data_IF_443250710446
#
_entry.id   IF_443250710446
#
_cell.length_a   1.000
_cell.length_b   1.000
_cell.length_c   1.000
_cell.angle_alpha   90.00
_cell.angle_beta   90.00
_cell.angle_gamma   90.00
#
_symmetry.space_group_name_H-M   'P 1'
#
loop_
_entity.id
_entity.type
_entity.pdbx_description
1 polymer ?
#
# COMPACT_ATOMS: atom_id res chain seq x y z
N UNK A 1 4.60 36.43 7.92
CA UNK A 1 3.60 35.77 8.20
C UNK A 1 3.87 34.24 7.47
N UNK A 2 3.94 33.59 7.77
CA UNK A 2 3.77 32.30 6.92
C UNK A 2 2.56 31.74 6.86
N UNK A 3 2.17 31.46 6.27
CA UNK A 3 0.99 31.02 5.76
C UNK A 3 1.09 28.92 6.37
N UNK A 4 1.21 29.10 7.91
CA UNK A 4 2.00 27.36 8.10
C UNK A 4 0.52 26.57 8.21
N UNK A 5 -0.18 26.28 7.37
CA UNK A 5 -1.56 25.60 6.82
C UNK A 5 -0.99 23.69 6.56
N UNK A 6 -0.11 23.17 7.28
CA UNK A 6 0.73 22.01 7.17
C UNK A 6 0.37 21.05 8.27
N UNK A 7 -0.68 19.60 8.09
CA UNK A 7 -0.99 18.91 8.92
C UNK A 7 -0.28 17.95 9.02
N UNK A 8 0.62 17.79 9.47
CA UNK A 8 1.51 16.66 10.07
C UNK A 8 0.80 15.17 9.69
N UNK A 9 1.50 14.79 8.95
CA UNK A 9 0.70 13.71 8.16
C UNK A 9 1.61 12.86 7.55
N UNK A 10 1.00 11.62 8.01
CA UNK A 10 2.06 10.21 8.09
C UNK A 10 2.48 10.29 6.55
N UNK A 11 3.58 9.67 6.04
CA UNK A 11 4.35 10.16 4.40
C UNK A 11 3.73 8.73 4.00
N UNK A 12 3.28 7.66 4.32
CA UNK A 12 3.22 6.44 4.40
C UNK A 12 1.64 6.30 3.96
N UNK A 13 0.93 6.44 4.79
CA UNK A 13 -0.67 6.63 4.86
C UNK A 13 -1.28 7.89 4.55
N UNK A 14 -0.36 8.84 4.91
CA UNK A 14 -1.39 10.15 4.10
C UNK A 14 -2.23 10.88 5.23
N UNK A 15 -2.53 9.52 6.32
CA UNK A 15 -3.29 10.34 7.80
C UNK A 15 -3.12 10.92 8.46
N UNK A 16 -3.53 11.94 9.44
CA UNK A 16 -2.58 12.67 10.45
C UNK A 16 -2.18 12.03 11.29
N UNK A 17 -1.36 12.65 11.50
CA UNK A 17 -0.17 12.02 12.94
C UNK A 17 -0.55 13.13 14.17
N UNK A 18 -0.69 12.20 15.04
CA UNK A 18 -1.19 12.66 16.31
C UNK A 18 -2.97 12.93 16.79
N UNK A 19 -3.03 11.88 16.15
CA UNK A 19 -4.83 11.22 16.88
C UNK A 19 -4.52 10.76 18.01
N UNK A 20 -5.42 11.10 18.81
CA UNK A 20 -5.49 10.16 20.03
C UNK A 20 -5.98 8.72 20.07
N UNK A 21 -6.10 8.64 19.13
CA UNK A 21 -7.15 7.26 19.07
C UNK A 21 -6.45 6.21 18.06
N UNK A 22 -6.50 5.02 18.94
CA UNK A 22 -6.43 3.86 18.49
C UNK A 22 -5.03 3.74 18.30
N UNK A 23 -4.78 3.07 16.68
CA UNK A 23 -3.59 2.45 16.03
C UNK A 23 -2.75 3.75 15.57
N UNK A 24 -3.43 5.34 15.42
CA UNK A 24 -2.63 6.53 15.21
C UNK A 24 -2.51 7.30 15.88
N UNK A 25 -2.06 6.40 17.61
CA UNK A 25 -1.54 7.73 18.67
C UNK A 25 0.02 7.24 18.56
N UNK A 26 0.54 6.26 18.47
CA UNK A 26 1.73 5.85 18.24
C UNK A 26 2.81 6.59 17.07
N UNK A 27 3.88 7.58 17.58
CA UNK A 27 4.41 8.14 15.91
C UNK A 27 5.61 7.51 16.13
N UNK A 28 6.12 7.73 14.83
CA UNK A 28 8.00 7.47 14.95
C UNK A 28 8.47 8.24 13.79
N UNK A 29 9.41 8.91 13.73
CA UNK A 29 10.21 9.74 12.33
C UNK A 29 11.25 9.20 12.09
N UNK A 30 11.73 8.54 11.05
CA UNK A 30 12.49 8.54 9.90
C UNK A 30 13.55 9.56 9.66
N UNK A 31 14.88 9.37 9.55
CA UNK A 31 15.58 10.53 8.93
C UNK A 31 16.75 9.95 8.06
N UNK A 32 16.88 10.44 7.22
CA UNK A 32 18.10 10.01 6.25
C UNK A 32 18.49 11.37 5.23
N UNK A 33 19.33 10.47 3.75
CA UNK A 33 19.53 11.54 3.02
C UNK A 33 18.27 12.16 2.61
N UNK A 34 18.44 13.73 2.23
CA UNK A 34 17.65 14.34 1.06
C UNK A 34 18.45 14.71 -0.55
N UNK A 35 17.39 14.95 -0.88
CA UNK A 35 17.88 15.48 -2.19
C UNK A 35 16.65 16.62 -3.30
N UNK A 36 17.03 17.21 -2.69
CA UNK A 36 15.67 18.38 -2.95
C UNK A 36 15.69 18.35 -4.51
N UNK A 37 16.34 18.25 -5.26
CA UNK A 37 16.23 18.50 -6.72
C UNK A 37 15.28 17.38 -7.19
N UNK A 38 13.96 17.30 -7.65
CA UNK A 38 13.09 16.56 -8.49
C UNK A 38 14.20 16.36 -10.00
N UNK A 39 14.83 15.16 -10.04
CA UNK A 39 15.81 15.27 -11.23
C UNK A 39 14.46 14.01 -11.90
N UNK A 40 14.24 14.55 -13.21
CA UNK A 40 13.49 13.68 -14.25
C UNK A 40 13.74 12.57 -14.53
N UNK A 41 15.08 12.15 -14.31
CA UNK A 41 15.94 10.79 -14.26
C UNK A 41 16.67 10.38 -12.95
N UNK A 42 15.53 10.96 -11.42
CA UNK A 42 16.82 10.49 -10.35
C UNK A 42 18.14 9.00 -11.05
N UNK A 43 19.92 9.41 -11.06
CA UNK A 43 19.74 8.15 -11.23
C UNK A 43 19.74 6.96 -9.93
N UNK A 44 20.35 5.86 -10.46
CA UNK A 44 19.97 4.77 -9.50
C UNK A 44 20.77 4.72 -8.06
N UNK A 45 20.02 5.80 -7.24
CA UNK A 45 20.38 5.73 -5.99
C UNK A 45 19.69 4.69 -5.22
N UNK A 46 21.14 4.32 -4.77
CA UNK A 46 21.11 3.00 -3.00
C UNK A 46 21.28 3.90 -1.96
N UNK A 47 20.38 3.37 -0.90
CA UNK A 47 20.30 4.15 0.57
C UNK A 47 20.55 2.92 1.19
N UNK A 48 21.74 3.02 1.86
CA UNK A 48 22.16 2.19 2.58
C UNK A 48 21.36 2.26 4.02
N UNK A 49 20.96 1.02 4.93
CA UNK A 49 20.25 0.95 5.96
C UNK A 49 20.31 1.81 7.64
N UNK A 50 22.22 1.70 6.83
CA UNK A 50 22.92 2.34 8.37
C UNK A 50 22.52 3.84 8.15
N UNK A 51 22.37 4.62 7.14
CA UNK A 51 22.04 5.98 6.50
C UNK A 51 20.48 6.30 6.81
N UNK A 52 19.48 5.58 7.87
CA UNK A 52 18.63 5.73 7.65
C UNK A 52 18.22 6.03 9.20
N UNK A 53 18.32 6.28 10.32
CA UNK A 53 17.60 6.16 11.66
C UNK A 53 16.11 6.55 11.86
N UNK A 54 15.73 5.43 12.60
CA UNK A 54 14.46 5.57 13.11
C UNK A 54 14.24 6.48 15.03
N UNK A 55 13.60 7.04 14.95
CA UNK A 55 13.81 8.17 16.26
C UNK A 55 12.39 7.85 17.18
N UNK A 56 12.07 7.30 18.15
CA UNK A 56 10.64 7.66 18.63
C UNK A 56 10.67 8.96 18.97
N UNK A 57 9.15 9.52 18.81
CA UNK A 57 8.35 10.81 19.03
C UNK A 57 7.18 10.60 19.72
N UNK A 58 7.15 12.13 20.03
CA UNK A 58 5.95 12.83 20.62
C UNK A 58 5.46 13.74 19.67
N UNK A 59 3.76 13.94 19.48
CA UNK A 59 3.46 14.80 18.95
C UNK A 59 3.14 16.08 19.53
N UNK A 60 3.56 17.62 19.11
CA UNK A 60 2.50 18.47 19.92
C UNK A 60 1.60 18.93 19.16
N UNK A 61 0.23 18.65 19.81
CA UNK A 61 -0.86 18.75 19.25
C UNK A 61 -1.23 20.64 19.24
N UNK A 62 -0.65 21.32 19.45
CA UNK A 62 -0.61 22.77 19.38
C UNK A 62 0.15 23.24 18.42
N UNK A 63 1.21 22.56 17.62
CA UNK A 63 2.13 23.06 16.49
C UNK A 63 2.45 21.81 15.57
N UNK A 64 2.50 21.89 14.16
CA UNK A 64 2.74 21.08 12.99
C UNK A 64 3.93 20.77 13.35
N UNK A 65 4.53 19.87 14.28
CA UNK A 65 5.66 19.15 14.41
C UNK A 65 5.82 18.42 15.26
N UNK A 66 6.89 17.73 15.45
CA UNK A 66 7.42 16.27 15.71
C UNK A 66 8.25 16.50 17.09
N UNK A 67 8.36 16.00 17.91
CA UNK A 67 9.33 16.44 19.10
C UNK A 67 10.40 14.97 19.16
N UNK A 68 11.26 15.03 18.61
CA UNK A 68 12.42 13.78 18.71
C UNK A 68 12.37 13.24 20.59
N UNK A 69 12.30 12.43 20.65
CA UNK A 69 12.79 11.87 21.86
C UNK A 69 14.09 10.62 21.84
N UNK A 70 15.23 11.01 22.84
CA UNK A 70 14.74 11.85 24.58
C UNK A 70 15.34 13.27 24.03
N UNK A 71 16.07 13.83 23.04
CA UNK A 71 16.69 15.34 23.14
C UNK A 71 16.03 16.28 22.88
N UNK A 72 14.34 15.80 22.88
CA UNK A 72 13.35 16.98 22.59
C UNK A 72 13.44 17.93 21.61
N UNK A 73 14.15 17.60 20.43
CA UNK A 73 14.50 18.11 18.85
C UNK A 73 13.09 18.29 18.58
N UNK A 74 12.50 19.61 18.11
CA UNK A 74 11.77 20.01 17.09
C UNK A 74 11.72 19.44 15.67
N UNK A 75 11.11 18.74 14.69
CA UNK A 75 10.95 18.50 13.67
C UNK A 75 9.63 18.57 13.19
N UNK A 76 9.79 19.49 12.02
CA UNK A 76 8.73 19.41 11.09
C UNK A 76 9.05 18.19 9.76
N UNK A 77 7.75 17.24 9.40
CA UNK A 77 7.90 16.18 8.61
C UNK A 77 7.88 16.77 7.06
N UNK A 78 8.82 16.25 6.46
CA UNK A 78 9.28 16.34 4.85
C UNK A 78 9.40 18.01 4.66
N UNK A 79 10.09 18.59 5.86
CA UNK A 79 11.38 19.34 5.77
C UNK A 79 12.96 18.74 5.84
N UNK A 80 13.25 19.62 4.93
CA UNK A 80 14.57 19.58 4.37
C UNK A 80 15.70 20.70 5.49
N UNK A 81 16.82 19.45 6.23
CA UNK A 81 17.79 20.33 6.85
C UNK A 81 19.20 20.15 6.57
N UNK A 82 19.58 21.29 6.21
CA UNK A 82 20.88 21.58 5.77
C UNK A 82 21.88 20.84 6.95
N UNK A 83 22.88 19.78 6.78
CA UNK A 83 23.53 19.37 7.87
C UNK A 83 25.11 20.25 7.48
N UNK A 84 24.66 21.03 6.02
CA UNK A 84 26.26 21.57 5.88
C UNK A 84 25.34 22.95 5.18
N UNK A 85 25.11 23.70 6.09
CA UNK A 85 24.66 25.35 5.82
C UNK A 85 25.87 26.08 4.90
N UNK A 86 26.04 26.73 3.88
CA UNK A 86 26.95 26.75 3.05
C UNK A 86 28.32 26.60 2.60
N UNK A 87 28.16 25.50 1.44
CA UNK A 87 28.67 24.94 0.27
C UNK A 87 27.98 25.80 -1.18
N UNK A 88 29.18 26.42 -1.81
CA UNK A 88 28.71 26.58 -2.93
C UNK A 88 28.39 25.97 -4.23
N UNK A 89 28.99 24.56 -4.20
CA UNK A 89 28.65 23.76 -4.67
C UNK A 89 27.35 23.02 -4.37
N UNK A 90 26.10 22.78 -5.26
CA UNK A 90 25.04 22.17 -4.97
C UNK A 90 24.81 20.37 -4.95
N UNK A 91 26.05 20.15 -5.65
CA UNK A 91 26.17 18.97 -5.64
C UNK A 91 26.73 18.06 -4.36
N UNK A 92 27.12 18.98 -3.62
CA UNK A 92 27.77 18.60 -2.35
C UNK A 92 26.67 18.94 -0.85
N UNK A 93 25.25 19.54 -1.29
CA UNK A 93 24.71 19.84 -0.14
C UNK A 93 23.80 18.08 0.32
N UNK A 94 24.48 18.36 1.68
CA UNK A 94 23.87 17.28 2.33
C UNK A 94 22.69 17.80 3.03
N UNK A 95 21.66 17.57 2.67
CA UNK A 95 20.11 17.63 3.36
C UNK A 95 19.95 16.24 4.09
N UNK A 96 19.47 16.44 5.05
CA UNK A 96 18.62 15.37 6.44
C UNK A 96 17.09 15.56 5.85
N UNK A 97 16.18 15.12 5.54
CA UNK A 97 14.90 14.83 5.93
C UNK A 97 14.26 14.22 6.68
N UNK A 98 13.63 14.70 7.96
CA UNK A 98 12.45 14.21 8.39
C UNK A 98 11.26 13.03 7.90
N UNK A 99 10.60 12.14 7.78
CA UNK A 99 9.54 11.76 7.57
C UNK A 99 8.83 10.99 8.63
N UNK A 100 7.44 11.56 9.41
CA UNK A 100 6.91 11.07 10.31
C UNK A 100 5.84 9.88 9.70
N UNK A 101 5.94 9.05 10.70
CA UNK A 101 4.83 7.87 10.23
C UNK A 101 4.19 7.22 11.57
N UNK A 102 3.09 6.39 10.84
CA UNK A 102 2.82 5.62 12.71
C UNK A 102 3.46 5.00 12.64
N UNK A 103 3.40 4.44 14.05
CA UNK A 103 4.08 2.73 14.29
C UNK A 103 3.60 1.72 13.45
N UNK A 104 2.37 1.58 13.16
CA UNK A 104 1.26 0.69 12.42
C UNK A 104 1.80 0.36 11.07
N UNK A 105 2.05 1.58 10.06
CA UNK A 105 2.44 1.81 8.92
C UNK A 105 3.92 1.05 8.69
N UNK A 106 4.90 2.00 10.08
CA UNK A 106 6.26 1.06 9.72
C UNK A 106 5.75 -0.30 10.07
N UNK A 107 5.08 -0.60 11.08
CA UNK A 107 4.69 -2.58 11.34
C UNK A 107 4.73 -3.08 10.36
N UNK A 108 3.89 -2.31 9.63
CA UNK A 108 3.24 -3.07 7.78
C UNK A 108 4.69 -3.23 7.39
N UNK A 109 5.18 -1.98 6.86
CA UNK A 109 6.40 -2.45 5.99
C UNK A 109 7.44 -2.99 6.72
N UNK A 110 7.39 -3.26 7.61
CA UNK A 110 8.43 -4.03 7.96
C UNK A 110 7.82 -5.62 8.44
N UNK A 111 6.87 -5.88 8.37
CA UNK A 111 6.16 -7.36 8.14
C UNK A 111 6.54 -7.65 6.62
N UNK A 112 6.03 -6.91 5.73
CA UNK A 112 6.54 -6.87 4.39
C UNK A 112 8.43 -7.10 3.94
N UNK A 113 8.97 -6.23 4.48
CA UNK A 113 10.06 -6.55 3.83
C UNK A 113 11.04 -7.70 4.85
N UNK A 114 10.32 -8.24 5.56
CA UNK A 114 10.73 -9.69 6.39
C UNK A 114 9.98 -10.75 5.40
N UNK A 115 8.98 -10.39 5.60
CA UNK A 115 8.35 -12.16 4.62
C UNK A 115 8.35 -12.24 3.37
N UNK A 116 8.24 -10.89 2.53
CA UNK A 116 8.06 -10.76 1.21
C UNK A 116 9.39 -10.94 0.37
N UNK A 117 9.70 -12.20 -0.20
CA UNK A 117 10.61 -12.07 -0.89
C UNK A 117 10.74 -11.30 -2.18
N UNK A 118 9.46 -11.04 -2.88
CA UNK A 118 8.92 -10.30 -3.87
C UNK A 118 9.01 -8.98 -3.84
N UNK A 119 8.91 -8.39 -2.31
CA UNK A 119 8.93 -6.99 -2.38
C UNK A 119 9.74 -6.46 -3.08
N UNK A 120 9.71 -5.36 -3.74
CA UNK A 120 10.42 -3.95 -4.20
C UNK A 120 11.05 -3.03 -2.94
N UNK A 121 10.42 -3.42 -1.85
CA UNK A 121 10.57 -2.97 -0.47
C UNK A 121 11.73 -4.42 -0.01
N UNK A 122 12.72 -3.91 0.27
CA UNK A 122 13.42 -4.87 1.40
C UNK A 122 14.36 -4.50 2.28
N UNK A 123 14.65 -3.77 2.19
CA UNK A 123 15.45 -3.06 3.50
C UNK A 123 15.09 -1.36 3.95
N UNK A 124 15.11 -0.74 5.26
CA UNK A 124 14.98 0.38 5.35
C UNK A 124 14.96 1.62 4.53
N UNK A 125 16.42 1.46 3.68
CA UNK A 125 17.04 2.17 2.92
C UNK A 125 15.97 2.21 1.22
N UNK A 126 15.59 1.19 1.18
CA UNK A 126 14.15 1.05 0.11
C UNK A 126 12.99 1.55 0.21
N UNK A 127 12.68 1.84 2.00
CA UNK A 127 11.57 2.10 2.30
C UNK A 127 11.97 4.07 2.44
N UNK A 128 12.92 4.12 2.35
CA UNK A 128 13.01 5.65 2.82
C UNK A 128 13.81 6.52 1.75
N UNK A 129 13.76 5.98 0.65
CA UNK A 129 14.08 6.05 -0.85
C UNK A 129 12.48 6.31 -1.15
N UNK A 130 11.72 5.36 -1.83
CA UNK A 130 10.49 5.87 -1.45
C UNK A 130 9.44 6.86 -0.63
N UNK A 131 9.65 7.02 0.29
CA UNK A 131 9.03 8.05 1.17
C UNK A 131 9.86 9.72 1.29
N UNK A 132 11.14 9.43 1.07
CA UNK A 132 11.40 10.31 0.70
C UNK A 132 11.56 11.08 -0.55
N UNK A 133 11.04 10.55 -2.08
CA UNK A 133 10.53 11.00 -2.79
C UNK A 133 9.00 11.09 -2.87
N UNK A 134 8.34 10.37 -2.29
CA UNK A 134 6.62 10.54 -2.28
C UNK A 134 6.75 12.31 -1.51
N UNK A 135 7.95 12.66 -0.05
CA UNK A 135 8.00 14.10 0.28
C UNK A 135 8.65 14.84 -0.63
N UNK A 136 9.29 14.57 -1.68
CA UNK A 136 10.09 15.54 -2.56
C UNK A 136 8.80 16.15 -3.85
N UNK A 137 7.95 15.01 -4.08
CA UNK A 137 7.05 15.18 -5.22
C UNK A 137 6.01 16.19 -4.24
N UNK A 138 5.82 15.75 -3.25
CA UNK A 138 4.76 16.66 -2.89
C UNK A 138 5.03 18.07 -2.75
N UNK A 139 6.30 18.85 -2.05
CA UNK A 139 6.80 19.82 -2.27
C UNK A 139 7.14 20.38 -3.53
N UNK A 140 7.33 19.50 -4.42
CA UNK A 140 7.15 20.61 -5.66
C UNK A 140 5.51 20.94 -6.11
N UNK A 141 5.05 20.22 -5.95
CA UNK A 141 3.39 20.27 -6.41
C UNK A 141 2.90 21.88 -5.28
N UNK A 142 3.23 21.42 -4.34
CA UNK A 142 2.76 22.87 -3.64
C UNK A 142 3.78 23.98 -3.44
N UNK A 143 4.42 24.04 -4.02
CA UNK A 143 5.48 25.01 -4.89
C UNK A 143 5.48 25.95 -5.91
N UNK A 144 5.31 24.84 -6.76
CA UNK A 144 5.44 25.18 -8.12
C UNK A 144 4.09 25.23 -9.59
N UNK A 145 3.32 24.40 -8.97
CA UNK A 145 2.31 23.95 -10.02
C UNK A 145 0.70 23.87 -9.82
N UNK A 146 0.76 24.07 -8.44
CA UNK A 146 -1.32 23.85 -8.56
C UNK A 146 -1.17 22.01 -8.04
N UNK A 147 -2.19 22.01 -7.16
CA UNK A 147 -2.22 20.49 -6.87
C UNK A 147 -2.80 19.54 -8.36
N UNK A 148 -2.21 18.30 -8.14
CA UNK A 148 -2.36 17.74 -9.48
C UNK A 148 -3.79 17.27 -9.53
N UNK A 149 -4.30 17.73 -10.64
CA UNK A 149 -5.56 17.03 -10.65
C UNK A 149 -5.58 15.35 -11.09
N UNK A 150 -6.24 14.48 -10.45
CA UNK A 150 -6.54 13.32 -10.19
C UNK A 150 -5.74 12.74 -11.73
N UNK A 151 -6.92 13.12 -12.49
CA UNK A 151 -6.05 12.97 -14.48
C UNK A 151 -5.01 13.12 -14.56
N UNK A 152 -3.91 14.29 -13.93
CA UNK A 152 -2.60 14.36 -14.04
C UNK A 152 -1.84 13.16 -13.76
N UNK A 153 -2.41 12.75 -12.69
CA UNK A 153 -1.35 11.71 -12.17
C UNK A 153 -1.56 10.42 -12.98
N UNK A 154 -3.05 10.26 -13.16
CA UNK A 154 -3.37 8.72 -14.18
C UNK A 154 -2.04 8.84 -15.59
N UNK A 155 -1.93 9.84 -16.31
CA UNK A 155 -1.11 10.60 -17.58
C UNK A 155 0.05 10.20 -16.84
N UNK A 156 0.83 10.27 -15.74
CA UNK A 156 1.81 9.79 -15.04
C UNK A 156 2.41 8.77 -15.13
N UNK A 157 1.17 7.36 -14.87
CA UNK A 157 1.17 6.35 -15.01
C UNK A 157 1.69 5.49 -15.82
N UNK A 158 2.02 6.22 -17.28
CA UNK A 158 2.52 5.87 -18.70
C UNK A 158 3.88 6.44 -18.44
N UNK A 159 4.66 7.07 -17.65
CA UNK A 159 5.54 8.03 -18.13
C UNK A 159 6.82 6.71 -17.17
N UNK A 160 7.82 6.40 -17.75
CA UNK A 160 9.11 5.49 -17.05
C UNK A 160 9.55 6.13 -15.43
N UNK A 161 8.59 6.66 -14.68
CA UNK A 161 9.60 7.63 -13.98
C UNK A 161 8.77 6.18 -12.53
N UNK A 162 9.56 5.52 -12.29
CA UNK A 162 9.06 4.88 -11.18
C UNK A 162 10.16 4.98 -10.27
N UNK A 163 9.17 6.15 -9.71
CA UNK A 163 9.69 7.08 -8.04
C UNK A 163 9.32 5.72 -6.88
N UNK A 164 9.02 4.79 -7.17
CA UNK A 164 8.14 3.87 -6.39
C UNK A 164 6.63 4.01 -6.08
N UNK A 165 5.98 5.28 -6.73
CA UNK A 165 4.71 5.75 -6.61
C UNK A 165 3.56 4.83 -7.43
N UNK A 166 4.10 3.70 -7.23
CA UNK A 166 3.12 3.36 -7.81
C UNK A 166 1.13 3.83 -7.69
N UNK A 167 1.10 4.35 -6.09
CA UNK A 167 -0.28 4.60 -5.71
C UNK A 167 0.51 5.46 -4.79
N UNK A 168 0.49 6.63 -4.99
CA UNK A 168 0.45 8.07 -4.63
C UNK A 168 -1.14 8.34 -4.23
N UNK A 169 -1.35 9.22 -3.10
CA UNK A 169 -2.55 9.03 -2.58
C UNK A 169 -2.31 10.70 -2.73
N UNK A 170 -3.16 11.64 -3.12
CA UNK A 170 -2.68 12.48 -3.65
C UNK A 170 -3.73 13.37 -2.30
N UNK A 171 -2.51 14.34 -1.79
CA UNK A 171 -2.96 15.16 -0.82
C UNK A 171 -4.48 16.12 -0.22
N UNK A 172 -5.07 15.91 -1.61
CA UNK A 172 -6.22 16.32 -1.46
C UNK A 172 -7.54 15.24 -1.08
N UNK A 173 -7.52 13.89 -1.22
CA UNK A 173 -8.18 12.69 -0.87
C UNK A 173 -7.99 12.58 0.87
N UNK A 174 -7.35 13.79 1.91
CA UNK A 174 -7.16 13.92 2.98
C UNK A 174 -7.43 15.23 3.32
N UNK A 175 -6.77 16.17 2.79
CA UNK A 175 -6.80 17.61 3.05
C UNK A 175 -8.45 18.27 2.87
N UNK A 176 -8.90 17.22 2.33
CA UNK A 176 -10.50 18.03 2.17
C UNK A 176 -11.78 16.89 2.65
N UNK A 177 -11.47 16.02 3.16
CA UNK A 177 -12.62 15.28 3.61
C UNK A 177 -12.17 15.24 5.69
N UNK A 178 -12.54 15.90 5.74
CA UNK A 178 -12.61 16.74 7.39
C UNK A 178 -13.27 16.31 8.16
N UNK A 179 -14.62 15.49 7.77
CA UNK A 179 -16.24 15.43 7.78
C UNK A 179 -16.64 13.60 8.14
N UNK A 180 -15.61 12.85 7.88
CA UNK A 180 -16.18 11.75 8.22
C UNK A 180 -15.09 10.60 9.24
N UNK A 181 -15.91 11.01 10.41
CA UNK A 181 -15.00 10.34 11.56
C UNK A 181 -15.37 8.73 11.92
N UNK A 182 -15.97 8.26 10.79
CA UNK A 182 -16.22 6.73 10.64
C UNK A 182 -15.87 5.74 8.92
N UNK A 183 -14.78 6.64 8.97
CA UNK A 183 -13.90 6.10 7.71
C UNK A 183 -13.61 5.31 7.39
N UNK A 184 -12.99 3.90 6.92
CA UNK A 184 -12.42 3.00 6.33
C UNK A 184 -10.91 3.31 6.69
N UNK A 185 -10.58 4.32 6.62
CA UNK A 185 -9.17 4.84 7.00
C UNK A 185 -8.80 5.09 8.68
N UNK A 186 -10.15 5.07 9.22
CA UNK A 186 -10.01 4.95 10.93
C UNK A 186 -9.83 3.32 11.49
N UNK A 187 -10.34 2.59 11.01
CA UNK A 187 -10.44 1.64 10.98
C UNK A 187 -8.28 0.86 10.76
N UNK A 188 -8.23 0.12 12.04
CA UNK A 188 -7.17 -0.36 12.38
C UNK A 188 -6.29 -1.10 11.01
N UNK A 189 -5.54 -0.75 10.34
CA UNK A 189 -4.46 -1.64 9.25
C UNK A 189 -3.63 -2.96 9.63
N UNK A 190 -3.37 -2.89 10.82
CA UNK A 190 -2.52 -3.87 11.44
C UNK A 190 -3.97 -5.19 12.18
N UNK A 191 -4.06 -5.19 12.86
CA UNK A 191 -5.44 -5.74 13.48
C UNK A 191 -6.71 -6.11 13.20
N UNK A 192 -6.72 -6.44 12.11
CA UNK A 192 -8.62 -6.21 11.25
C UNK A 192 -9.46 -7.46 12.16
N UNK A 193 -10.07 -7.51 12.90
CA UNK A 193 -11.56 -8.30 13.19
C UNK A 193 -11.92 -9.03 11.97
N UNK A 194 -12.00 -10.25 12.48
CA UNK A 194 -13.13 -11.43 11.51
C UNK A 194 -12.57 -11.06 10.03
N UNK A 195 -10.79 -10.79 9.64
CA UNK A 195 -10.65 -10.24 8.32
C UNK A 195 -10.68 -11.65 7.83
N UNK A 196 -10.51 -13.16 8.47
CA UNK A 196 -10.34 -14.74 7.69
C UNK A 196 -11.55 -14.91 7.63
N UNK A 197 -12.98 -14.83 8.57
CA UNK A 197 -14.18 -15.34 8.56
C UNK A 197 -14.62 -14.47 6.83
N UNK A 198 -14.41 -13.34 6.99
CA UNK A 198 -15.40 -12.52 5.85
C UNK A 198 -14.40 -12.54 5.08
N UNK A 199 -12.96 -12.49 4.68
CA UNK A 199 -12.79 -13.31 3.34
C UNK A 199 -12.91 -14.47 2.94
N UNK A 200 -13.23 -15.58 3.82
CA UNK A 200 -13.64 -16.85 3.62
C UNK A 200 -14.76 -17.12 2.84
N UNK A 201 -15.92 -16.23 3.15
CA UNK A 201 -17.16 -16.12 2.80
C UNK A 201 -17.66 -15.48 1.66
N UNK A 202 -16.42 -15.13 0.86
CA UNK A 202 -17.06 -14.53 -0.58
C UNK A 202 -15.89 -15.89 -1.80
N UNK A 203 -15.49 -16.57 -0.80
CA UNK A 203 -15.02 -17.72 -1.20
C UNK A 203 -16.45 -18.44 -1.89
N UNK A 204 -16.32 -18.81 -3.17
CA UNK A 204 -17.43 -19.50 -4.15
C UNK A 204 -17.23 -20.68 -4.52
N UNK A 205 -18.04 -21.28 -4.99
CA UNK A 205 -17.66 -22.98 -5.83
C UNK A 205 -17.20 -22.73 -6.52
N UNK A 206 -16.39 -23.20 -7.31
CA UNK A 206 -16.12 -23.20 -8.63
C UNK A 206 -17.69 -24.46 -9.03
N UNK A 207 -18.77 -22.95 -9.28
CA UNK A 207 -19.46 -23.45 -10.55
C UNK A 207 -19.44 -24.12 -11.77
N UNK A 208 -19.34 -25.23 -12.31
CA UNK A 208 -19.03 -25.38 -13.84
C UNK A 208 -19.54 -24.57 -14.76
N UNK A 209 -18.55 -23.39 -15.20
CA UNK A 209 -18.67 -22.42 -15.56
C UNK A 209 -19.22 -22.45 -17.14
N UNK A 210 -19.62 -22.23 -17.15
CA UNK A 210 -21.14 -23.10 -18.47
C UNK A 210 -20.30 -22.26 -19.81
N UNK A 211 -19.24 -23.75 -20.27
CA UNK A 211 -17.72 -22.87 -21.15
C UNK A 211 -17.15 -23.50 -21.21
N UNK A 212 -17.00 -24.66 -21.47
CA UNK A 212 -15.70 -25.84 -21.82
C UNK A 212 -14.44 -24.63 -22.31
N UNK A 213 -13.68 -24.63 -21.00
CA UNK A 213 -12.34 -24.03 -21.32
C UNK A 213 -11.89 -24.44 -23.03
N UNK A 214 -11.97 -23.67 -23.63
CA UNK A 214 -11.60 -23.78 -25.14
C UNK A 214 -10.65 -25.02 -25.73
N UNK A 215 -10.92 -25.70 -26.24
CA UNK A 215 -10.09 -27.03 -26.56
C UNK A 215 -8.79 -26.64 -26.20
N UNK A 216 -8.13 -26.00 -27.04
CA UNK A 216 -6.64 -25.71 -27.09
C UNK A 216 -6.07 -24.90 -25.19
N UNK A 217 -7.04 -24.53 -24.80
CA UNK A 217 -6.85 -24.69 -23.40
C UNK A 217 -6.76 -25.44 -22.19
N UNK A 218 -7.62 -26.18 -22.58
CA UNK A 218 -7.71 -27.59 -21.49
C UNK A 218 -6.13 -28.20 -22.14
N UNK A 219 -5.68 -28.66 -23.53
CA UNK A 219 -4.59 -29.07 -23.84
C UNK A 219 -3.27 -28.21 -23.10
N UNK A 220 -3.56 -26.68 -23.05
CA UNK A 220 -2.51 -26.23 -22.04
C UNK A 220 -2.82 -26.45 -20.97
N UNK A 221 -3.73 -26.64 -19.97
CA UNK A 221 -3.93 -26.76 -18.28
C UNK A 221 -3.41 -28.35 -18.36
N UNK A 222 -3.50 -29.33 -19.20
CA UNK A 222 -2.73 -30.84 -18.57
C UNK A 222 -1.17 -30.56 -19.00
N UNK A 223 -1.05 -29.39 -19.88
CA UNK A 223 0.55 -29.62 -20.08
C UNK A 223 1.53 -28.82 -19.20
N UNK A 224 0.79 -27.65 -18.20
CA UNK A 224 0.92 -26.88 -17.36
C UNK A 224 0.79 -27.71 -15.88
N UNK A 225 0.36 -28.48 -15.92
CA UNK A 225 0.33 -29.51 -14.77
C UNK A 225 1.31 -29.89 -14.76
N UNK A 226 2.02 -30.94 -15.65
CA UNK A 226 2.98 -31.26 -15.81
C UNK A 226 4.56 -30.50 -16.24
N UNK A 227 4.49 -29.48 -15.93
CA UNK A 227 5.54 -29.03 -15.46
C UNK A 227 6.48 -29.10 -13.99
N UNK A 228 7.58 -29.24 -13.95
CA UNK A 228 8.61 -29.14 -12.88
C UNK A 228 8.11 -28.11 -11.95
N UNK A 229 8.36 -28.35 -10.68
CA UNK A 229 7.77 -27.22 -9.52
C UNK A 229 8.21 -26.00 -9.91
N UNK A 230 9.44 -26.17 -10.23
CA UNK A 230 10.61 -24.68 -10.42
C UNK A 230 10.22 -24.03 -11.59
N UNK A 231 9.25 -24.35 -12.49
CA UNK A 231 8.97 -23.48 -13.52
C UNK A 231 7.12 -23.54 -13.04
N UNK A 232 6.59 -24.30 -12.46
CA UNK A 232 5.50 -23.70 -11.54
C UNK A 232 5.33 -22.66 -10.42
N UNK A 233 6.73 -22.63 -9.79
CA UNK A 233 7.19 -21.52 -8.94
C UNK A 233 7.39 -20.32 -9.27
N UNK A 234 8.20 -20.31 -10.56
CA UNK A 234 8.59 -19.40 -11.47
C UNK A 234 7.03 -18.69 -12.44
N UNK A 235 6.32 -19.10 -13.00
CA UNK A 235 5.02 -18.50 -13.53
C UNK A 235 4.25 -18.17 -12.09
N UNK A 236 3.72 -18.82 -10.69
CA UNK A 236 3.37 -17.95 -9.99
C UNK A 236 4.16 -16.65 -9.58
N UNK A 237 5.70 -16.48 -9.70
CA UNK A 237 6.19 -15.67 -9.58
C UNK A 237 6.05 -14.07 -9.96
N UNK A 238 5.56 -14.32 -11.50
CA UNK A 238 5.32 -13.20 -12.61
C UNK A 238 3.52 -12.58 -12.12
N UNK A 239 3.20 -13.04 -11.58
CA UNK A 239 1.89 -12.95 -10.93
C UNK A 239 1.57 -11.81 -9.54
N UNK A 240 2.29 -12.12 -8.99
CA UNK A 240 3.03 -11.45 -7.72
C UNK A 240 3.08 -9.86 -7.93
N UNK A 241 3.18 -9.49 -8.42
CA UNK A 241 3.89 -8.47 -9.61
C UNK A 241 2.66 -7.12 -9.86
N UNK A 242 1.59 -7.19 -9.82
CA UNK A 242 0.82 -6.72 -11.24
C UNK A 242 -0.52 -6.68 -10.80
N UNK A 243 -1.57 -6.00 -10.92
CA UNK A 243 -2.97 -5.85 -10.97
C UNK A 243 -3.12 -7.01 -11.91
N UNK A 244 -3.44 -8.16 -11.55
CA UNK A 244 -4.64 -9.55 -12.23
C UNK A 244 -5.61 -8.76 -12.50
N UNK A 245 -5.67 -9.12 -13.81
CA UNK A 245 -7.61 -8.48 -13.95
C UNK A 245 -8.36 -9.75 -13.54
N UNK A 246 -9.68 -9.01 -13.35
CA UNK A 246 -10.11 -10.11 -12.39
C UNK A 246 -10.85 -11.66 -13.75
N UNK A 247 -11.21 -11.09 -14.65
CA UNK A 247 -11.17 -12.29 -15.24
C UNK A 247 -10.49 -13.62 -15.18
N UNK A 248 -11.51 -14.11 -14.66
CA UNK A 248 -10.50 -15.62 -14.23
C UNK A 248 -10.32 -16.62 -15.43
N UNK A 249 -9.50 -17.01 -15.82
CA UNK A 249 -8.48 -18.10 -17.09
C UNK A 249 -8.99 -19.53 -16.90
N UNK A 250 -9.04 -19.88 -15.33
CA UNK A 250 -9.30 -21.54 -15.09
C UNK A 250 -7.93 -22.06 -15.66
N UNK A 251 -6.62 -21.51 -16.14
CA UNK A 251 -5.65 -22.44 -16.95
C UNK A 251 -5.24 -22.80 -15.90
N UNK A 252 -4.67 -22.28 -14.94
CA UNK A 252 -3.84 -22.46 -13.35
C UNK A 252 -4.51 -23.18 -12.93
N UNK A 253 -4.10 -24.32 -11.94
CA UNK A 253 -5.11 -25.02 -10.97
C UNK A 253 -5.20 -24.13 -9.81
N UNK A 254 -6.85 -24.53 -9.38
CA UNK A 254 -7.37 -24.02 -8.21
C UNK A 254 -6.24 -24.55 -6.65
N UNK A 255 -5.66 -25.22 -6.81
CA UNK A 255 -4.92 -25.78 -5.50
C UNK A 255 -3.73 -24.92 -5.74
N UNK A 256 -3.39 -24.10 -6.95
CA UNK A 256 -1.96 -23.62 -7.06
C UNK A 256 -2.26 -21.57 -7.11
N UNK A 257 -3.68 -21.80 -7.04
CA UNK A 257 -4.48 -20.36 -6.70
C UNK A 257 -4.31 -20.00 -5.45
N UNK A 258 -5.01 -21.22 -4.42
CA UNK A 258 -4.77 -21.73 -3.01
C UNK A 258 -3.72 -21.12 -2.48
N UNK A 259 -2.59 -21.66 -3.15
CA UNK A 259 -0.87 -21.42 -2.85
C UNK A 259 -0.78 -20.11 -2.59
N UNK A 260 -1.22 -19.22 -3.88
CA UNK A 260 -0.43 -18.17 -4.15
C UNK A 260 -1.85 -17.02 -3.20
N UNK A 261 -2.86 -17.27 -2.84
CA UNK A 261 -3.68 -16.35 -1.94
C UNK A 261 -3.17 -16.60 -0.61
N UNK A 262 -2.25 -18.07 -0.03
CA UNK A 262 -1.28 -17.94 1.27
C UNK A 262 -0.44 -17.26 0.56
N UNK A 263 0.46 -16.77 -0.26
CA UNK A 263 1.44 -15.72 -0.27
C UNK A 263 1.30 -14.38 -0.65
N UNK A 264 0.22 -14.12 -0.44
CA UNK A 264 -0.05 -12.60 -0.59
C UNK A 264 0.54 -12.06 0.98
N UNK A 265 1.83 -10.98 0.70
CA UNK A 265 2.12 -10.13 1.63
C UNK A 265 1.48 -9.67 2.43
N UNK A 266 -0.10 -8.77 2.21
CA UNK A 266 -0.75 -8.36 3.28
C UNK A 266 -1.37 -9.39 4.13
N UNK A 267 -1.85 -10.58 3.74
CA UNK A 267 -2.10 -11.15 4.42
C UNK A 267 -1.65 -12.31 5.07
N UNK A 268 -1.02 -11.72 6.21
CA UNK A 268 -0.62 -12.45 7.25
C UNK A 268 -0.37 -13.47 8.86
N UNK A 269 -2.13 -13.06 8.50
CA UNK A 269 -2.63 -12.89 10.46
C UNK A 269 -3.94 -13.96 9.63
N UNK A 270 -3.96 -14.34 8.27
CA UNK A 270 -5.03 -15.11 8.37
C UNK A 270 -5.43 -16.24 9.06
N UNK A 271 -6.39 -16.90 10.00
CA UNK A 271 -6.61 -18.11 10.66
C UNK A 271 -6.44 -19.16 9.73
N UNK A 272 -5.75 -19.64 9.22
CA UNK A 272 -5.86 -21.14 8.59
C UNK A 272 -6.77 -22.39 9.20
N UNK A 273 -7.16 -22.04 10.67
CA UNK A 273 -7.58 -23.27 10.91
C UNK A 273 -9.15 -23.17 10.81
N UNK A 274 -9.30 -21.73 10.23
CA UNK A 274 -10.95 -21.30 10.14
C UNK A 274 -11.26 -21.35 8.68
N UNK A 275 -9.84 -21.38 7.81
CA UNK A 275 -9.86 -21.59 5.95
C UNK A 275 -10.16 -23.40 6.04
N UNK A 276 -9.29 -23.97 7.02
CA UNK A 276 -9.17 -25.27 6.91
C UNK A 276 -10.74 -26.10 7.54
N UNK A 277 -11.55 -25.54 8.18
CA UNK A 277 -12.58 -26.20 8.93
C UNK A 277 -13.87 -25.73 7.64
N UNK A 278 -13.51 -24.31 7.06
CA UNK A 278 -14.44 -24.54 5.93
C UNK A 278 -14.58 -25.20 4.49
N UNK A 279 -13.36 -25.04 4.16
CA UNK A 279 -12.66 -25.99 3.27
C UNK A 279 -12.71 -27.20 3.00
N UNK A 280 -12.38 -28.11 4.51
CA UNK A 280 -12.82 -29.42 4.71
C UNK A 280 -13.87 -29.86 4.96
N UNK A 281 -15.01 -29.46 5.79
CA UNK A 281 -15.94 -29.66 5.90
C UNK A 281 -17.38 -30.12 4.36
N UNK A 282 -16.85 -29.87 3.41
CA UNK A 282 -17.34 -29.81 2.32
C UNK A 282 -16.49 -31.11 1.13
N UNK A 283 -15.69 -31.28 1.40
CA UNK A 283 -14.68 -32.33 0.76
C UNK A 283 -15.49 -33.84 0.48
N UNK A 284 -16.54 -34.09 1.28
CA UNK A 284 -17.40 -35.41 0.79
C UNK A 284 -18.39 -34.94 -0.71
N UNK A 285 -18.21 -33.93 -0.87
CA UNK A 285 -18.95 -33.72 -2.77
C UNK A 285 -17.99 -32.95 -3.08
N UNK A 286 -17.31 -33.32 -4.52
CA UNK A 286 -15.51 -33.27 -5.29
C UNK A 286 -16.02 -31.74 -5.71
N UNK A 287 -16.36 -30.97 -5.09
CA UNK A 287 -16.48 -29.43 -5.47
C UNK A 287 -15.35 -28.66 -5.10
N UNK A 288 -14.53 -28.08 -6.42
CA UNK A 288 -13.57 -27.73 -6.19
C UNK A 288 -13.81 -25.95 -5.55
N UNK A 289 -13.19 -25.17 -4.64
CA UNK A 289 -12.88 -23.73 -4.36
C UNK A 289 -12.39 -22.63 -5.45
N UNK A 290 -13.41 -21.74 -5.76
CA UNK A 290 -12.41 -20.77 -6.91
C UNK A 290 -11.17 -20.08 -6.17
N UNK A 291 -10.64 -20.15 -6.33
CA UNK A 291 -9.49 -19.58 -5.27
C UNK A 291 -8.81 -18.40 -6.47
N UNK A 292 -9.09 -18.60 -8.01
CA UNK A 292 -8.66 -17.76 -8.73
C UNK A 292 -9.09 -16.51 -8.66
N UNK A 293 -10.63 -16.58 -8.68
CA UNK A 293 -11.34 -15.24 -8.50
C UNK A 293 -11.26 -14.71 -7.19
N UNK A 294 -10.98 -15.15 -5.54
CA UNK A 294 -11.03 -14.57 -4.83
C UNK A 294 -9.50 -13.84 -4.42
N UNK A 295 -8.36 -14.87 -5.47
CA UNK A 295 -7.26 -14.25 -5.47
C UNK A 295 -6.87 -13.04 -6.00
N UNK A 296 -7.56 -12.60 -7.53
CA UNK A 296 -8.05 -11.84 -8.30
C UNK A 296 -8.27 -10.89 -7.42
N UNK A 297 -9.33 -10.62 -6.55
CA UNK A 297 -10.36 -9.52 -6.23
C UNK A 297 -9.49 -9.33 -5.19
N UNK A 298 -8.84 -10.18 -3.87
CA UNK A 298 -7.78 -9.22 -3.18
C UNK A 298 -6.40 -8.82 -3.58
N UNK A 299 -5.80 -8.86 -4.61
CA UNK A 299 -5.11 -8.68 -5.28
C UNK A 299 -5.45 -7.28 -5.82
N UNK A 300 -6.78 -7.33 -6.37
CA UNK A 300 -7.08 -5.59 -6.86
C UNK A 300 -7.09 -4.15 -5.64
N UNK A 301 -6.36 -3.39 -6.53
CA UNK A 301 -7.05 -2.11 -5.79
C UNK A 301 -8.09 -2.17 -4.84
N UNK A 302 -8.33 -1.08 -3.65
CA UNK A 302 -9.41 -0.66 -3.25
C UNK A 302 -10.05 0.43 -4.23
N UNK A 303 -11.18 0.54 -4.63
CA UNK A 303 -11.64 1.83 -5.37
C UNK A 303 -12.01 2.67 -5.06
N UNK A 304 -11.14 3.93 -5.59
CA UNK A 304 -11.70 5.71 -5.29
C UNK A 304 -13.22 5.63 -5.96
N UNK A 305 -13.65 6.28 -4.88
CA UNK A 305 -15.27 6.68 -5.51
C UNK A 305 -14.93 7.76 -6.73
N UNK A 306 -15.96 7.42 -7.74
CA UNK A 306 -15.90 8.57 -8.69
C UNK A 306 -16.91 9.56 -8.40
N UNK A 307 -15.86 11.19 -8.94
CA UNK A 307 -16.67 12.31 -8.63
C UNK A 307 -17.85 12.85 -8.90
N UNK A 308 -18.18 12.17 -10.19
CA UNK A 308 -18.93 12.30 -10.94
C UNK A 308 -20.73 12.18 -10.31
N UNK A 309 -20.66 11.58 -9.16
CA UNK A 309 -22.03 11.67 -8.59
C UNK A 309 -21.72 13.02 -7.38
N UNK A 310 -20.89 13.72 -7.59
CA UNK A 310 -21.43 14.86 -6.25
C UNK A 310 -22.39 16.00 -7.06
N UNK A 311 -23.52 15.70 -7.37
CA UNK A 311 -24.10 17.11 -7.46
C UNK A 311 -25.30 17.06 -6.77
N UNK A 312 -25.00 17.20 -5.29
CA UNK A 312 -25.75 17.18 -4.64
C UNK A 312 -26.11 16.27 -3.67
N UNK A 313 -26.28 16.61 -1.74
CA UNK A 313 -26.41 15.50 -0.96
C UNK A 313 -24.50 15.03 -0.87
N UNK A 314 -23.92 15.08 0.44
CA UNK A 314 -23.02 14.48 1.16
C UNK A 314 -22.91 13.50 1.17
N UNK A 315 -22.37 12.59 0.30
CA UNK A 315 -21.82 11.25 0.06
C UNK A 315 -20.74 10.96 -1.05
N UNK A 316 -19.71 11.57 -0.68
CA UNK A 316 -18.12 11.04 -1.16
C UNK A 316 -18.20 9.51 -0.80
N UNK A 317 -18.17 8.50 -1.79
CA UNK A 317 -17.98 7.24 -1.50
C UNK A 317 -16.80 6.60 -0.54
N UNK A 318 -16.94 5.44 -0.04
CA UNK A 318 -16.30 4.86 0.98
C UNK A 318 -15.10 3.85 0.12
N UNK A 319 -13.76 4.05 0.03
CA UNK A 319 -12.88 3.15 -0.79
C UNK A 319 -13.31 1.85 -0.60
N UNK A 320 -13.43 1.59 -0.95
CA UNK A 320 -13.73 -0.59 -1.13
C UNK A 320 -13.22 -1.21 -2.07
N UNK A 321 -14.20 -2.11 -1.83
CA UNK A 321 -14.01 -3.52 -2.66
C UNK A 321 -15.58 -3.75 -3.80
N UNK A 322 -16.08 -2.91 -3.83
CA UNK A 322 -17.86 -3.28 -4.20
C UNK A 322 -17.95 -3.85 -5.59
N UNK A 323 -16.97 -2.73 -6.55
CA UNK A 323 -17.05 -3.12 -7.96
C UNK A 323 -16.22 -4.64 -8.23
N UNK A 324 -15.32 -4.84 -6.93
CA UNK A 324 -14.97 -6.41 -7.68
C UNK A 324 -15.15 -7.17 -6.76
N UNK A 325 -16.86 -7.04 -5.89
CA UNK A 325 -17.73 -7.79 -5.18
C UNK A 325 -17.09 -8.77 -4.33
N UNK A 326 -16.25 -8.09 -3.60
CA UNK A 326 -14.86 -8.81 -2.84
C UNK A 326 -15.82 -7.67 -1.35
N UNK A 327 -16.42 -8.73 -0.15
CA UNK A 327 -16.50 -7.85 1.18
C UNK A 327 -15.95 -8.43 1.90
N UNK A 328 -15.43 -7.04 3.05
CA UNK A 328 -14.52 -6.96 3.75
C UNK A 328 -14.69 -6.21 4.44
N UNK A 329 -13.79 -6.10 5.69
CA UNK A 329 -13.37 -5.15 6.76
C UNK A 329 -12.53 -3.95 6.66
N UNK A 330 -13.36 -2.43 6.51
CA UNK A 330 -12.05 -1.24 6.48
C UNK A 330 -11.12 -1.07 6.68
N UNK A 331 -10.32 -2.10 7.65
CA UNK A 331 -9.21 -2.16 8.05
C UNK A 331 -8.45 -2.73 7.04
N UNK A 332 -9.04 -3.99 6.01
CA UNK A 332 -8.12 -4.73 5.11
C UNK A 332 -8.25 -3.35 4.01
N UNK A 333 -9.25 -2.69 3.37
CA UNK A 333 -8.77 -1.76 2.48
C UNK A 333 -7.84 -0.67 2.63
N UNK A 334 -7.53 -0.49 4.23
CA UNK A 334 -6.88 0.43 4.74
C UNK A 334 -5.00 -0.06 4.86
N UNK A 335 -5.18 -1.72 5.26
CA UNK A 335 -3.96 -2.21 4.81
C UNK A 335 -3.59 -2.53 3.53
N UNK A 336 -4.60 -2.47 2.46
CA UNK A 336 -4.67 -2.87 0.97
C UNK A 336 -3.83 -1.89 0.61
N UNK A 337 -4.61 -0.63 0.80
CA UNK A 337 -3.74 0.83 0.49
C UNK A 337 -2.74 1.18 1.08
N UNK A 338 -2.55 1.05 1.79
CA UNK A 338 -0.92 0.91 2.58
C UNK A 338 0.30 0.45 2.09
N UNK A 339 -0.33 -0.75 1.66
CA UNK A 339 0.66 -1.92 0.93
C UNK A 339 0.36 -1.37 -0.85
#
# INVERSE_FOLDING_TARGET
MELRTGFNICTMCGVELGRPEGWKSDIVALSGPHWPQLIRSPGPRRVNDDQVSRHATKVDYRYHFLVLLPGNRKIYPHDGYALHKRSADPSKWEEIMFVGLHTACEDLANRVMKKSYKASLRSVGDLWLTLERRSACRKYWLYGHGYPTLGALETLRNLPFSVGLRRYIPSGSIEYDEYYDDGWWNENPITIPNLSTLLIANLKIEEDVPGKLPKSLSAFKKRFGCLPQELKNLVCSFLHQDQLPLECTYIMPQSMWKQMFFQVPFLWDLDIKEIHDKTSARDSNAQSWDWEKITRQVMSPPEEPRKDTVSGSGGGGVWGFNRVGLNVPGGFTNRRRIW
#
